data_IF_177985222741
#
_entry.id   IF_177985222741
#
_cell.length_a   1.000
_cell.length_b   1.000
_cell.length_c   1.000
_cell.angle_alpha   90.00
_cell.angle_beta   90.00
_cell.angle_gamma   90.00
#
_symmetry.space_group_name_H-M   'P 1'
#
loop_
_entity.id
_entity.type
_entity.pdbx_description
1 polymer ?
#
# COMPACT_ATOMS: atom_id res chain seq x y z
N UNK A 1 28.11 3.73 0.72
CA UNK A 1 26.56 4.30 1.03
C UNK A 1 26.08 5.35 0.78
N UNK A 2 24.96 5.21 -0.24
CA UNK A 2 24.12 5.99 -0.68
C UNK A 2 23.25 6.79 0.95
N UNK A 3 23.50 8.12 0.88
CA UNK A 3 22.71 8.65 1.53
C UNK A 3 21.10 8.36 2.07
N UNK A 4 20.15 7.94 2.95
CA UNK A 4 19.03 7.81 2.45
C UNK A 4 18.79 8.96 2.50
N UNK A 5 18.97 10.26 2.91
CA UNK A 5 18.33 11.69 2.95
C UNK A 5 18.10 11.99 2.06
N UNK A 6 18.43 11.51 0.67
CA UNK A 6 17.93 11.96 -0.79
C UNK A 6 16.93 11.07 -1.50
N UNK A 7 16.84 10.22 -0.50
CA UNK A 7 15.33 9.19 -0.84
C UNK A 7 13.79 10.18 -1.15
N UNK A 8 13.35 10.52 -2.79
CA UNK A 8 12.42 10.78 -2.44
C UNK A 8 10.90 9.76 -2.37
N UNK A 9 10.10 9.93 -1.69
CA UNK A 9 9.00 9.16 -1.42
C UNK A 9 7.85 9.19 -2.48
N UNK A 10 7.86 10.06 -3.59
CA UNK A 10 6.81 10.71 -5.12
C UNK A 10 7.86 9.94 -5.82
N UNK A 11 9.36 9.58 -5.95
CA UNK A 11 9.91 8.65 -6.97
C UNK A 11 10.09 6.94 -6.68
N UNK A 12 8.87 6.53 -7.58
CA UNK A 12 8.55 5.26 -8.00
C UNK A 12 9.98 4.48 -8.22
N UNK A 13 11.44 4.93 -8.24
CA UNK A 13 12.14 4.52 -8.53
C UNK A 13 12.95 4.33 -7.26
N UNK A 14 13.18 5.49 -6.60
CA UNK A 14 13.66 5.22 -4.93
C UNK A 14 12.43 4.23 -4.13
N UNK A 15 11.44 4.26 -4.63
CA UNK A 15 10.82 3.30 -3.75
C UNK A 15 10.57 2.05 -4.21
N UNK A 16 11.10 1.68 -5.54
CA UNK A 16 11.38 0.47 -6.16
C UNK A 16 13.33 -0.01 -4.72
N UNK A 17 13.77 0.89 -5.19
CA UNK A 17 14.69 0.55 -4.45
C UNK A 17 14.72 -0.05 -2.98
N UNK A 18 14.02 0.61 -2.39
CA UNK A 18 13.72 0.37 -0.82
C UNK A 18 12.92 -1.42 -1.01
N UNK A 19 11.79 -1.00 -1.87
CA UNK A 19 10.98 -2.29 -1.62
C UNK A 19 11.45 -3.76 -2.10
N UNK A 20 12.50 -3.64 -2.73
CA UNK A 20 13.38 -4.60 -3.42
C UNK A 20 14.89 -4.95 -2.44
N UNK A 21 14.98 -3.94 -1.59
CA UNK A 21 16.00 -4.65 -0.80
C UNK A 21 15.87 -5.42 0.23
N UNK A 22 17.14 -6.40 0.48
CA UNK A 22 16.31 -7.76 1.57
C UNK A 22 15.47 -6.95 3.01
N UNK A 23 14.61 -7.68 3.25
CA UNK A 23 13.82 -7.36 4.82
C UNK A 23 14.91 -7.11 5.82
N UNK A 24 15.88 -8.10 5.65
CA UNK A 24 16.94 -8.04 7.47
C UNK A 24 17.23 -6.77 7.07
N UNK A 25 17.60 -5.99 5.82
CA UNK A 25 18.31 -4.59 5.77
C UNK A 25 17.16 -3.51 6.15
N UNK A 26 15.96 -4.04 6.63
CA UNK A 26 14.89 -2.83 6.65
C UNK A 26 14.68 -2.94 8.34
N UNK A 27 14.14 -2.06 9.27
CA UNK A 27 13.66 -2.70 10.51
C UNK A 27 12.35 -2.13 10.57
N UNK A 28 11.60 -3.71 11.30
CA UNK A 28 10.23 -4.02 11.56
C UNK A 28 10.28 -2.96 12.89
N UNK A 29 8.68 -2.44 12.59
CA UNK A 29 7.92 -1.72 13.74
C UNK A 29 6.99 -2.34 14.03
N UNK A 30 6.53 -2.19 15.31
CA UNK A 30 4.65 -2.45 15.60
C UNK A 30 3.88 -1.84 16.12
N UNK A 31 2.68 -1.42 15.52
CA UNK A 31 1.85 -0.79 16.29
C UNK A 31 2.49 0.91 16.83
N UNK A 32 2.60 0.98 18.35
CA UNK A 32 2.75 2.45 18.63
C UNK A 32 4.68 2.89 18.16
N UNK A 33 5.35 1.97 18.16
CA UNK A 33 6.90 2.17 17.78
C UNK A 33 7.18 2.71 16.52
N UNK A 34 6.32 2.25 15.27
CA UNK A 34 6.15 2.67 14.21
C UNK A 34 5.20 4.01 14.02
N UNK A 35 4.44 4.26 14.93
CA UNK A 35 3.41 5.64 15.09
C UNK A 35 4.90 6.52 15.45
N UNK A 36 5.46 6.21 16.16
CA UNK A 36 6.32 7.24 17.32
C UNK A 36 7.56 7.26 15.68
N UNK A 37 7.88 6.40 15.14
CA UNK A 37 8.99 6.62 14.05
C UNK A 37 8.27 7.40 13.27
N UNK A 38 7.03 6.95 12.61
CA UNK A 38 6.51 8.49 11.76
C UNK A 38 6.55 9.84 12.22
N UNK A 39 6.27 9.57 13.39
CA UNK A 39 5.69 11.18 14.02
C UNK A 39 7.33 11.71 13.78
N UNK A 40 8.33 11.29 13.89
CA UNK A 40 9.86 11.57 14.16
C UNK A 40 10.25 11.86 12.98
N UNK A 41 9.64 10.82 11.80
CA UNK A 41 9.99 11.15 10.51
C UNK A 41 9.41 12.24 9.77
N UNK A 42 10.71 12.93 8.91
CA UNK A 42 10.83 14.09 7.96
C UNK A 42 9.44 13.53 6.97
N UNK A 43 9.81 12.17 6.17
CA UNK A 43 9.24 11.93 5.08
C UNK A 43 8.28 10.08 5.38
N UNK A 44 7.05 10.15 5.25
CA UNK A 44 6.05 8.72 5.44
C UNK A 44 5.48 8.74 4.38
N UNK A 45 5.50 7.19 3.86
CA UNK A 45 4.76 6.46 2.65
C UNK A 45 3.93 5.53 3.32
N UNK A 46 2.56 5.26 3.02
CA UNK A 46 1.76 4.05 2.58
C UNK A 46 1.40 3.31 1.36
N UNK A 47 1.97 2.05 1.75
CA UNK A 47 2.47 1.55 -0.33
C UNK A 47 1.15 0.21 -0.07
N UNK A 48 -0.02 0.55 -0.78
CA UNK A 48 -1.05 -0.17 -1.08
C UNK A 48 -0.48 -1.06 -2.54
N UNK A 49 -0.36 -2.73 -2.00
CA UNK A 49 0.61 -3.50 -3.38
C UNK A 49 -0.22 -4.29 -3.24
N UNK A 50 -0.82 -4.38 -4.89
CA UNK A 50 -1.52 -4.67 -5.15
C UNK A 50 -1.37 -6.41 -6.06
N UNK A 51 -0.96 -7.18 -5.93
CA UNK A 51 -0.59 -8.52 -6.54
C UNK A 51 -1.46 -8.95 -7.72
N UNK A 52 -1.10 -8.96 -8.81
CA UNK A 52 -1.39 -9.87 -9.89
C UNK A 52 -0.86 -11.12 -10.26
N UNK A 53 -0.02 -11.42 -9.93
CA UNK A 53 0.89 -12.84 -8.99
C UNK A 53 0.88 -13.62 -8.18
N UNK A 54 0.69 -14.55 -8.29
CA UNK A 54 1.21 -15.55 -6.91
C UNK A 54 2.21 -16.19 -6.44
N UNK A 55 3.54 -15.55 -5.43
CA UNK A 55 4.96 -16.20 -5.55
C UNK A 55 5.20 -16.34 -4.23
N UNK A 56 5.63 -17.28 -4.05
CA UNK A 56 6.83 -18.00 -1.98
C UNK A 56 7.86 -17.45 -2.27
N UNK A 57 8.11 -15.65 -2.49
CA UNK A 57 9.25 -15.06 -2.02
C UNK A 57 9.14 -14.17 -0.85
N UNK A 58 9.66 -14.54 0.40
CA UNK A 58 9.91 -13.99 1.60
C UNK A 58 11.06 -12.35 1.38
N UNK A 59 11.94 -12.26 0.57
CA UNK A 59 13.36 -11.63 0.76
C UNK A 59 13.17 -10.16 0.07
N UNK A 60 12.15 -9.89 -0.02
CA UNK A 60 12.24 -7.78 0.16
C UNK A 60 10.50 -7.83 0.11
N UNK A 61 10.42 -6.59 0.31
CA UNK A 61 8.89 -6.02 0.48
C UNK A 61 8.42 -6.53 -0.61
N UNK A 62 8.31 -6.08 -1.88
CA UNK A 62 8.04 -6.05 -3.33
C UNK A 62 7.55 -7.46 -3.19
N UNK A 63 8.65 -8.40 -3.20
CA UNK A 63 8.04 -9.87 -3.47
C UNK A 63 7.61 -10.84 -2.52
N UNK A 64 7.42 -10.16 -1.06
CA UNK A 64 6.46 -10.39 -0.12
C UNK A 64 4.90 -10.09 -0.45
N UNK A 65 4.64 -9.89 -1.89
CA UNK A 65 3.17 -10.06 -2.23
C UNK A 65 2.82 -11.84 -2.29
N UNK A 66 2.32 -11.75 -1.31
CA UNK A 66 1.88 -13.18 -0.38
C UNK A 66 0.11 -12.98 -1.36
N UNK A 67 -0.70 -13.93 -1.21
CA UNK A 67 -2.06 -14.07 -1.75
C UNK A 67 -3.20 -13.46 -1.48
N UNK A 68 -2.28 -11.97 -0.89
CA UNK A 68 -3.38 -11.12 -0.34
C UNK A 68 -2.84 -9.65 -0.40
N UNK A 69 -3.87 -8.55 -0.58
CA UNK A 69 -3.21 -7.23 -0.89
C UNK A 69 -2.35 -6.74 0.54
N UNK A 70 -1.72 -5.71 0.38
CA UNK A 70 -1.03 -5.43 1.66
C UNK A 70 -1.08 -3.70 1.67
N UNK A 71 -1.11 -3.40 3.11
CA UNK A 71 -0.84 -1.85 3.43
C UNK A 71 0.52 -1.64 4.00
N UNK A 72 1.81 -1.14 3.29
CA UNK A 72 2.92 -1.34 4.18
C UNK A 72 2.99 0.11 4.46
N UNK A 73 3.60 0.57 5.74
CA UNK A 73 4.25 1.38 6.07
C UNK A 73 5.50 2.12 6.04
N UNK A 74 6.03 2.88 5.73
CA UNK A 74 7.16 3.42 5.52
C UNK A 74 7.76 4.17 6.10
N UNK A 75 8.73 4.90 7.05
CA UNK A 75 9.42 6.14 7.46
C UNK A 75 11.31 5.91 7.51
N UNK A 76 11.44 6.97 7.38
CA UNK A 76 12.79 7.45 7.07
C UNK A 76 13.01 7.83 8.97
N UNK A 77 14.05 7.27 9.22
CA UNK A 77 14.52 8.01 10.86
C UNK A 77 15.67 7.90 10.51
N UNK A 78 16.87 8.62 11.68
CA UNK A 78 17.80 7.66 11.80
C UNK A 78 18.85 7.35 11.00
N UNK A 79 18.86 7.75 9.93
CA UNK A 79 19.83 7.25 9.20
C UNK A 79 18.88 5.53 8.16
N UNK A 80 17.92 5.18 8.78
CA UNK A 80 17.21 3.83 8.70
C UNK A 80 15.93 3.48 7.99
N UNK A 81 14.97 2.73 7.75
CA UNK A 81 14.75 2.33 7.07
C UNK A 81 13.26 1.89 7.62
N UNK A 82 12.45 2.39 8.46
CA UNK A 82 11.32 1.40 9.26
C UNK A 82 10.18 1.04 8.72
N UNK A 83 9.72 0.05 8.66
CA UNK A 83 9.00 -0.43 7.66
C UNK A 83 7.44 -1.59 8.96
N UNK A 84 6.35 -1.19 8.96
CA UNK A 84 5.82 -1.99 9.41
C UNK A 84 4.08 -2.59 8.09
N UNK A 85 3.53 -4.27 8.46
CA UNK A 85 2.51 -4.78 7.53
C UNK A 85 1.17 -4.33 8.04
N UNK A 86 0.27 -3.51 7.50
CA UNK A 86 -1.13 -3.81 7.97
C UNK A 86 -1.74 -4.84 7.53
N UNK A 87 -1.67 -6.08 7.24
CA UNK A 87 -1.63 -7.19 6.08
C UNK A 87 -3.01 -8.21 7.02
N UNK A 88 -3.83 -8.26 6.25
CA UNK A 88 -5.03 -9.57 6.99
C UNK A 88 -4.74 -11.00 7.11
N UNK A 89 -3.54 -11.34 7.05
CA UNK A 89 -3.51 -12.61 7.09
C UNK A 89 -3.23 -13.60 8.62
N UNK A 90 -2.97 -12.49 9.94
CA UNK A 90 -3.19 -13.31 10.95
C UNK A 90 -4.33 -12.22 11.65
N UNK A 91 -4.39 -12.45 12.83
CA UNK A 91 -5.43 -11.95 13.50
C UNK A 91 -4.29 -10.40 14.25
N UNK A 92 -2.98 -10.69 14.64
CA UNK A 92 -2.55 -9.88 14.70
C UNK A 92 -2.37 -8.68 14.00
N UNK A 93 -1.84 -9.00 12.49
CA UNK A 93 -1.66 -8.19 11.96
C UNK A 93 -2.76 -7.66 11.26
N UNK A 94 -3.83 -7.88 11.10
CA UNK A 94 -5.47 -7.33 10.66
C UNK A 94 -5.73 -6.30 12.43
N UNK A 95 -4.97 -6.80 13.56
CA UNK A 95 -4.98 -5.88 14.50
C UNK A 95 -4.18 -4.52 14.04
N UNK A 96 -2.83 -4.79 14.08
CA UNK A 96 -1.91 -3.77 13.42
C UNK A 96 -2.68 -2.80 12.23
N UNK A 97 -3.27 -3.14 10.81
CA UNK A 97 -4.07 -2.57 10.52
C UNK A 97 -4.71 -1.43 10.70
N UNK A 98 -5.78 -2.13 11.42
CA UNK A 98 -7.26 -1.45 12.44
C UNK A 98 -6.49 -0.17 13.11
N UNK A 99 -5.72 -0.42 13.83
CA UNK A 99 -4.17 0.20 14.89
C UNK A 99 -4.33 1.56 13.86
N UNK A 100 -3.65 1.23 13.20
CA UNK A 100 -3.14 2.07 12.03
C UNK A 100 -4.04 2.92 12.01
N UNK A 101 -5.12 2.64 11.12
CA UNK A 101 -6.65 3.43 10.28
C UNK A 101 -7.10 4.09 11.88
N UNK A 102 -7.46 3.67 13.24
CA UNK A 102 -7.56 4.66 13.82
C UNK A 102 -6.76 5.86 14.42
N UNK A 103 -5.58 4.98 14.37
CA UNK A 103 -4.48 6.75 14.63
C UNK A 103 -4.19 7.44 13.10
N UNK A 104 -4.70 7.31 12.13
CA UNK A 104 -4.98 8.12 11.38
C UNK A 104 -6.07 8.94 11.15
N UNK A 105 -7.02 8.00 11.90
CA UNK A 105 -8.15 8.38 11.49
C UNK A 105 -8.20 10.16 12.88
N UNK A 106 -7.95 9.82 14.09
CA UNK A 106 -7.39 10.96 14.53
C UNK A 106 -6.66 11.83 14.72
N UNK A 107 -5.33 11.75 14.01
CA UNK A 107 -4.25 12.73 13.63
C UNK A 107 -4.23 13.05 12.43
N UNK A 108 -4.58 14.22 12.55
CA UNK A 108 -4.52 15.19 10.72
C UNK A 108 -3.10 15.87 10.24
N UNK A 109 -2.58 15.73 11.13
CA UNK A 109 -0.82 16.58 11.16
C UNK A 109 -0.34 15.06 10.39
N UNK A 110 -0.34 13.73 10.90
CA UNK A 110 -0.12 12.61 10.47
C UNK A 110 -0.89 12.27 9.23
N UNK A 111 -1.93 12.24 8.66
CA UNK A 111 -2.90 12.11 7.50
C UNK A 111 -2.22 13.07 6.48
N UNK A 112 -1.62 14.21 7.07
CA UNK A 112 -1.60 15.06 6.18
C UNK A 112 0.05 15.12 5.75
N UNK A 113 0.97 14.58 6.49
CA UNK A 113 2.48 14.39 6.16
C UNK A 113 2.52 13.27 5.60
N UNK A 114 1.57 12.18 5.63
CA UNK A 114 2.24 10.61 4.85
C UNK A 114 1.80 11.24 3.56
N UNK A 115 2.68 10.65 2.70
CA UNK A 115 1.96 9.93 1.02
C UNK A 115 2.01 8.94 1.23
N UNK A 116 0.60 8.28 0.11
CA UNK A 116 0.53 7.29 -0.41
C UNK A 116 0.90 6.65 -2.06
N UNK A 117 1.15 5.48 -1.88
CA UNK A 117 1.19 5.04 -3.36
C UNK A 117 0.15 3.63 -3.45
N UNK A 118 -0.27 3.73 -4.53
CA UNK A 118 -1.16 2.19 -4.76
C UNK A 118 -0.49 1.95 -5.99
N UNK A 119 0.31 0.32 -5.60
CA UNK A 119 1.14 0.09 -6.59
C UNK A 119 0.48 -1.77 -7.27
N UNK A 120 0.35 -1.81 -8.11
CA UNK A 120 -0.15 -2.97 -8.91
C UNK A 120 1.64 -3.60 -9.69
N UNK A 121 1.34 -4.80 -9.29
CA UNK A 121 2.55 -5.86 -9.25
C UNK A 121 2.18 -7.43 -9.78
N UNK A 122 2.77 -7.53 -10.68
CA UNK A 122 3.06 -8.62 -11.25
C UNK A 122 4.62 -9.63 -11.08
N UNK A 123 5.08 -10.30 -10.05
CA UNK A 123 6.56 -10.57 -9.69
C UNK A 123 7.15 -10.28 -8.96
N UNK A 124 8.14 -9.45 -9.86
CA UNK A 124 8.87 -8.22 -9.31
C UNK A 124 8.32 -7.03 -9.77
N UNK A 125 7.77 -7.31 -11.13
CA UNK A 125 7.66 -5.70 -11.98
C UNK A 125 6.26 -4.78 -11.06
N UNK A 126 6.50 -3.87 -11.57
CA UNK A 126 5.31 -2.85 -11.40
C UNK A 126 4.59 -2.82 -12.64
N UNK A 127 3.62 -3.54 -12.95
CA UNK A 127 2.38 -2.99 -13.58
C UNK A 127 1.53 -1.56 -13.98
N UNK A 128 1.56 -0.97 -12.91
CA UNK A 128 0.88 0.43 -12.61
C UNK A 128 1.01 1.05 -11.35
N UNK A 129 0.77 2.46 -11.25
CA UNK A 129 1.50 2.91 -9.84
C UNK A 129 0.72 4.28 -9.89
N UNK A 130 0.02 4.76 -8.38
CA UNK A 130 -0.71 5.99 -8.14
C UNK A 130 -0.25 6.74 -7.22
N UNK A 131 0.00 7.91 -6.88
CA UNK A 131 0.60 8.36 -5.68
C UNK A 131 -0.22 9.58 -5.41
N UNK A 132 -0.69 9.74 -4.05
CA UNK A 132 -1.85 10.28 -3.50
C UNK A 132 -0.71 11.50 -2.25
N UNK A 133 -1.35 12.72 -2.62
CA UNK A 133 -0.36 13.20 -0.96
C UNK A 133 -1.03 13.75 0.23
N UNK A 134 -1.27 12.41 0.58
CA UNK A 134 -2.03 12.08 1.77
C UNK A 134 -2.38 10.84 2.59
N UNK A 135 -2.64 10.72 3.68
CA UNK A 135 -2.96 8.98 3.76
C UNK A 135 -4.10 8.77 2.89
N UNK A 136 -4.13 7.71 2.62
CA UNK A 136 -4.96 6.82 2.34
C UNK A 136 -5.13 5.22 2.82
N UNK A 137 -6.18 4.35 3.10
CA UNK A 137 -6.21 2.74 3.56
C UNK A 137 -6.91 2.32 2.56
N UNK A 138 -6.05 1.04 2.72
CA UNK A 138 -6.60 -0.09 2.01
C UNK A 138 -7.98 -0.94 2.44
N UNK A 139 -8.70 -0.96 1.47
CA UNK A 139 -9.90 -0.93 1.97
C UNK A 139 -10.06 -2.89 2.68
N UNK A 140 -9.58 -3.41 1.39
CA UNK A 140 -9.38 -4.79 1.62
C UNK A 140 -9.23 -5.58 3.06
N UNK A 141 -8.18 -4.80 3.62
CA UNK A 141 -7.88 -5.37 5.23
C UNK A 141 -8.89 -4.60 6.44
N UNK A 142 -10.41 -3.93 5.58
CA UNK A 142 -11.11 -3.57 6.49
C UNK A 142 -12.43 -4.02 6.31
N UNK A 143 -11.88 -5.15 5.49
CA UNK A 143 -13.50 -5.52 4.77
C UNK A 143 -12.99 -7.29 4.88
N UNK A 144 -14.25 -7.93 5.31
CA UNK A 144 -13.90 -9.27 5.48
C UNK A 144 -13.99 -9.94 7.21
N UNK A 145 -13.33 -8.88 8.03
CA UNK A 145 -13.62 -9.30 9.36
C UNK A 145 -13.62 -8.16 10.15
N UNK A 146 -14.55 -8.03 10.90
CA UNK A 146 -14.90 -7.26 12.00
C UNK A 146 -14.71 -6.59 13.02
N UNK A 147 -14.74 -5.05 12.65
CA UNK A 147 -14.28 -3.68 13.32
C UNK A 147 -15.41 -2.69 13.13
N UNK A 148 -16.43 -3.12 13.71
CA UNK A 148 -18.05 -2.42 13.40
C UNK A 148 -17.82 -0.96 13.54
N UNK A 149 -17.11 -0.64 14.73
CA UNK A 149 -16.97 0.88 15.32
C UNK A 149 -16.38 1.49 14.13
N UNK A 150 -14.55 1.37 13.78
CA UNK A 150 -13.83 1.70 12.85
C UNK A 150 -14.21 1.42 11.28
N UNK A 151 -15.08 0.59 10.42
CA UNK A 151 -15.89 1.18 9.61
C UNK A 151 -17.58 1.98 9.91
N UNK A 152 -17.67 2.53 10.65
CA UNK A 152 -18.74 3.71 11.28
C UNK A 152 -17.90 4.90 10.86
N UNK A 153 -16.71 4.83 11.60
CA UNK A 153 -15.75 5.84 11.81
C UNK A 153 -15.48 6.29 10.12
N UNK A 154 -14.74 5.38 9.29
CA UNK A 154 -14.52 5.62 7.77
C UNK A 154 -15.53 6.05 7.26
N UNK A 155 -17.02 5.62 7.33
CA UNK A 155 -18.08 6.33 6.33
C UNK A 155 -18.28 7.69 6.71
N UNK A 156 -18.10 8.22 8.21
CA UNK A 156 -18.28 9.30 8.45
C UNK A 156 -17.05 10.42 8.07
N UNK A 157 -15.87 9.87 8.02
CA UNK A 157 -14.70 10.11 7.63
C UNK A 157 -14.70 10.96 6.22
N UNK A 158 -14.95 9.68 5.34
CA UNK A 158 -14.76 9.94 3.72
C UNK A 158 -13.30 9.76 4.08
N UNK A 159 -12.75 8.83 4.50
CA UNK A 159 -10.97 8.81 4.06
C UNK A 159 -10.80 8.38 2.20
N UNK A 160 -9.85 8.43 1.94
CA UNK A 160 -9.37 8.12 0.63
C UNK A 160 -9.11 6.28 0.69
N UNK A 161 -9.87 5.97 -0.39
CA UNK A 161 -9.06 4.29 -0.38
C UNK A 161 -8.82 3.65 -1.34
N UNK A 162 -8.32 2.61 -1.55
CA UNK A 162 -8.39 2.03 -2.35
C UNK A 162 -8.78 0.15 -2.39
N UNK A 163 -9.23 -0.32 -3.68
CA UNK A 163 -9.91 -1.44 -3.76
C UNK A 163 -9.82 -2.12 -5.13
N UNK A 164 -10.27 -3.33 -5.11
CA UNK A 164 -10.38 -4.11 -5.94
C UNK A 164 -11.59 -4.20 -6.48
N UNK A 165 -11.87 -3.98 -7.71
CA UNK A 165 -13.80 -4.25 -8.01
C UNK A 165 -13.23 -5.40 -9.12
N UNK A 166 -14.38 -6.31 -9.07
CA UNK A 166 -14.57 -7.74 -10.01
C UNK A 166 -15.31 -6.98 -11.16
N UNK A 167 -15.09 -7.16 -12.75
CA UNK A 167 -16.33 -6.99 -13.51
C UNK A 167 -17.14 -7.73 -13.91
N UNK A 168 -17.05 -9.01 -13.25
CA UNK A 168 -18.43 -9.66 -13.53
C UNK A 168 -18.68 -10.47 -12.01
N UNK A 169 -20.24 -11.26 -12.85
CA UNK A 169 -20.90 -12.30 -11.69
C UNK A 169 -20.39 -13.55 -11.77
N UNK A 170 -19.14 -13.86 -12.41
CA UNK A 170 -18.75 -15.24 -12.52
C UNK A 170 -17.52 -15.53 -11.42
N UNK A 171 -17.50 -14.95 -10.40
CA UNK A 171 -16.74 -15.06 -9.12
C UNK A 171 -15.20 -14.45 -9.74
N UNK A 172 -14.32 -14.91 -9.08
CA UNK A 172 -12.72 -13.82 -8.63
C UNK A 172 -12.15 -14.68 -9.49
N UNK A 173 -12.21 -14.42 -10.79
CA UNK A 173 -11.48 -14.41 -11.69
C UNK A 173 -10.43 -13.14 -12.43
N UNK A 174 -9.25 -13.68 -12.46
CA UNK A 174 -7.91 -12.58 -12.36
C UNK A 174 -8.40 -11.22 -13.73
N UNK A 175 -9.15 -12.31 -14.80
CA UNK A 175 -9.26 -11.12 -16.04
C UNK A 175 -10.57 -10.31 -16.07
N UNK A 176 -10.99 -10.09 -14.58
CA UNK A 176 -11.91 -9.29 -14.43
C UNK A 176 -11.55 -8.32 -13.27
N UNK A 177 -10.40 -8.57 -12.77
CA UNK A 177 -9.93 -7.65 -11.78
C UNK A 177 -9.46 -6.41 -12.02
N UNK A 178 -10.00 -5.05 -11.42
CA UNK A 178 -9.63 -3.85 -11.18
C UNK A 178 -9.09 -3.32 -9.89
N UNK A 179 -7.97 -2.68 -9.99
CA UNK A 179 -7.41 -1.59 -8.50
C UNK A 179 -8.26 -0.21 -9.58
N UNK A 180 -8.74 0.06 -8.55
CA UNK A 180 -9.77 1.59 -7.97
C UNK A 180 -9.28 1.95 -6.68
N UNK A 181 -8.85 3.83 -6.88
CA UNK A 181 -8.46 4.21 -6.05
C UNK A 181 -9.81 5.34 -5.95
N UNK A 182 -10.54 5.50 -4.58
CA UNK A 182 -11.26 6.03 -4.45
C UNK A 182 -10.95 7.63 -3.15
N UNK A 183 -11.80 8.64 -4.00
CA UNK A 183 -11.40 9.79 -3.58
C UNK A 183 -12.35 10.36 -3.16
N UNK A 184 -13.07 11.45 -3.48
CA UNK A 184 -14.54 12.18 -4.00
C UNK A 184 -14.88 11.31 -5.38
N UNK A 185 -14.04 10.98 -6.98
CA UNK A 185 -13.94 10.64 -7.80
C UNK A 185 -13.74 8.97 -7.50
N UNK A 186 -14.32 8.21 -8.16
CA UNK A 186 -13.72 6.62 -8.91
C UNK A 186 -12.07 7.04 -9.90
N UNK A 187 -11.14 6.98 -9.45
CA UNK A 187 -9.85 6.58 -10.60
C UNK A 187 -9.47 5.08 -10.86
N UNK A 188 -9.50 4.50 -11.61
CA UNK A 188 -9.03 3.12 -12.61
C UNK A 188 -7.66 3.23 -12.30
N UNK A 189 -7.23 2.67 -11.34
CA UNK A 189 -5.42 2.33 -11.62
C UNK A 189 -5.04 1.38 -12.26
N UNK A 190 -5.86 0.00 -12.34
CA UNK A 190 -5.14 -1.10 -13.53
C UNK A 190 -6.53 -1.72 -13.88
N UNK A 191 -6.81 -2.22 -14.92
CA UNK A 191 -7.52 -3.03 -15.46
C UNK A 191 -6.90 -4.30 -15.94
N UNK A 192 -6.58 -5.53 -15.71
CA UNK A 192 -6.31 -6.54 -15.79
C UNK A 192 -7.02 -7.10 -16.98
N UNK A 193 -5.87 -6.88 -18.37
CA UNK A 193 -6.17 -7.75 -19.67
C UNK A 193 -5.24 -8.85 -19.80
N UNK A 194 -6.15 -9.38 -20.99
CA UNK A 194 -5.37 -10.70 -21.58
C UNK A 194 -3.90 -10.87 -21.79
N UNK A 195 -3.72 -10.06 -22.60
CA UNK A 195 -2.10 -9.70 -23.19
C UNK A 195 -0.85 -8.97 -21.92
N UNK A 196 -1.35 -8.80 -21.07
CA UNK A 196 -0.72 -8.15 -20.20
C UNK A 196 0.18 -9.51 -19.44
N UNK A 197 -0.60 -10.47 -19.54
CA UNK A 197 0.36 -11.74 -18.87
C UNK A 197 0.99 -12.21 -19.75
N UNK A 198 0.73 -12.19 -21.19
CA UNK A 198 1.37 -12.93 -21.87
C UNK A 198 2.62 -12.17 -22.63
N UNK A 199 2.28 -11.07 -22.54
CA UNK A 199 3.27 -10.28 -23.49
C UNK A 199 4.42 -9.54 -22.88
N UNK A 200 4.01 -9.08 -21.54
CA UNK A 200 5.27 -8.64 -20.77
C UNK A 200 5.51 -7.24 -20.98
N UNK A 201 4.56 -6.52 -21.44
CA UNK A 201 4.43 -4.97 -22.02
C UNK A 201 4.53 -3.93 -20.85
N UNK A 202 4.90 -3.42 -20.25
CA UNK A 202 4.74 -2.84 -19.12
C UNK A 202 4.54 -1.28 -19.04
N UNK A 203 3.84 -0.50 -18.07
CA UNK A 203 3.96 0.81 -18.48
C UNK A 203 2.43 1.59 -18.75
N UNK A 204 1.84 1.49 -17.72
CA UNK A 204 0.42 2.72 -17.76
C UNK A 204 1.17 3.58 -16.04
N UNK A 205 2.11 4.69 -16.67
CA UNK A 205 2.01 5.61 -15.92
C UNK A 205 0.97 6.26 -15.79
N UNK A 206 0.02 6.75 -14.46
CA UNK A 206 -1.03 7.45 -14.21
C UNK A 206 -0.50 8.77 -13.46
N UNK A 207 0.04 9.39 -14.03
CA UNK A 207 0.81 10.95 -14.20
C UNK A 207 -0.68 11.58 -13.00
N UNK A 208 -0.60 11.83 -12.17
CA UNK A 208 -1.24 13.39 -11.23
C UNK A 208 -2.07 13.45 -11.89
N UNK A 209 -3.43 13.68 -11.56
CA UNK A 209 -4.85 14.19 -11.73
C UNK A 209 -5.30 14.59 -10.26
N UNK A 210 -5.34 16.17 -9.41
CA UNK A 210 -5.76 16.14 -8.70
C UNK A 210 -5.74 16.37 -7.60
#
# INVERSE_FOLDING_TARGET
MESLENINFESIQDLLYILKKDVSKLTYKYKQDMIEAMKKSNKVITIHLYPFWYGKSGKSLLERNEWSWHQIYLCLSNNKIYYSLGHGRSSCMRENHNFFIDVFLKNKSLRNKTISAVIVSYKKDVLAYYFYNKYNYCNHDVGSNWNKELVEKLKKARLPYSYIDYESSEGPNFESKKVIFKVKKKIEIYKAIKEDIWSKKFYAKLKKQL
#
